data_IF_177677958666
#
_entry.id   IF_177677958666
#
_cell.length_a   1.000
_cell.length_b   1.000
_cell.length_c   1.000
_cell.angle_alpha   90.00
_cell.angle_beta   90.00
_cell.angle_gamma   90.00
#
_symmetry.space_group_name_H-M   'P 1'
#
loop_
_entity.id
_entity.type
_entity.pdbx_description
1 polymer ?
#
# COMPACT_ATOMS: atom_id res chain seq x y z
N UNK A 1 5.07 36.31 -40.83
CA UNK A 1 5.29 35.02 -40.12
C UNK A 1 4.29 35.52 -38.89
N UNK A 2 3.53 33.72 -39.03
CA UNK A 2 2.34 33.52 -38.57
C UNK A 2 2.89 32.77 -36.84
N UNK A 3 3.04 33.18 -35.72
CA UNK A 3 3.01 32.32 -34.67
C UNK A 3 1.93 31.39 -34.33
N UNK A 4 1.79 30.37 -34.81
CA UNK A 4 0.56 29.56 -34.71
C UNK A 4 0.29 29.79 -33.42
N UNK A 5 -0.32 29.67 -32.47
CA UNK A 5 -0.93 29.69 -31.49
C UNK A 5 -0.76 28.27 -30.81
N UNK A 6 -0.16 27.39 -30.54
CA UNK A 6 -0.14 25.59 -29.92
C UNK A 6 -0.52 25.86 -28.89
N UNK A 7 -1.21 26.72 -27.94
CA UNK A 7 -1.86 27.22 -26.23
C UNK A 7 -2.87 26.44 -26.40
N UNK A 8 -4.30 26.37 -27.49
CA UNK A 8 -5.42 25.89 -27.10
C UNK A 8 -5.35 24.47 -27.41
N UNK A 9 -4.35 23.86 -27.82
CA UNK A 9 -4.52 22.21 -28.13
C UNK A 9 -4.11 21.57 -26.38
N UNK A 10 -3.56 22.29 -25.88
CA UNK A 10 -3.58 21.77 -24.01
C UNK A 10 -4.56 21.34 -23.60
N UNK A 11 -5.76 22.37 -23.85
CA UNK A 11 -6.87 21.81 -22.94
C UNK A 11 -7.88 20.37 -24.03
N UNK A 12 -7.31 20.12 -24.80
CA UNK A 12 -8.19 19.03 -25.57
C UNK A 12 -7.46 17.78 -25.26
N UNK A 13 -6.04 17.74 -25.12
CA UNK A 13 -5.12 16.86 -24.33
C UNK A 13 -5.42 16.53 -22.30
N UNK A 14 -5.45 17.52 -21.98
CA UNK A 14 -6.45 17.33 -20.87
C UNK A 14 -7.82 16.66 -20.46
N UNK A 15 -8.64 16.89 -21.46
CA UNK A 15 -9.59 16.30 -22.32
C UNK A 15 -9.56 14.98 -22.60
N UNK A 16 -8.91 14.45 -23.02
CA UNK A 16 -8.52 13.14 -23.42
C UNK A 16 -7.86 12.23 -22.63
N UNK A 17 -6.62 12.65 -20.85
CA UNK A 17 -6.46 11.75 -20.26
C UNK A 17 -7.43 11.83 -19.62
N UNK A 18 -8.78 12.30 -19.51
CA UNK A 18 -10.00 12.64 -18.06
C UNK A 18 -10.47 11.13 -18.52
N UNK A 19 -10.50 10.58 -19.95
CA UNK A 19 -11.66 9.53 -20.26
C UNK A 19 -11.34 8.35 -19.47
N UNK A 20 -9.66 7.55 -19.02
CA UNK A 20 -9.19 6.88 -19.24
C UNK A 20 -9.27 6.06 -17.50
N UNK A 21 -9.91 7.07 -16.93
CA UNK A 21 -9.38 6.25 -15.61
C UNK A 21 -11.24 6.87 -14.75
N UNK A 22 -11.52 6.28 -13.92
CA UNK A 22 -13.04 6.09 -13.34
C UNK A 22 -12.62 7.95 -12.76
N UNK A 23 -13.61 8.01 -11.99
CA UNK A 23 -13.86 9.09 -10.58
C UNK A 23 -13.15 8.88 -9.63
N UNK A 24 -13.31 7.65 -9.34
CA UNK A 24 -12.96 6.93 -8.34
C UNK A 24 -11.41 6.46 -8.22
N UNK A 25 -10.74 6.81 -9.04
CA UNK A 25 -9.13 6.57 -9.57
C UNK A 25 -8.72 7.95 -9.70
N UNK A 26 -9.21 9.05 -9.88
CA UNK A 26 -9.15 10.14 -9.91
C UNK A 26 -8.81 10.85 -8.06
N UNK A 27 -10.13 10.63 -7.77
CA UNK A 27 -10.41 11.10 -6.52
C UNK A 27 -8.91 10.25 -5.55
N UNK A 28 -8.61 9.32 -5.48
CA UNK A 28 -7.33 8.88 -4.92
C UNK A 28 -6.17 8.98 -5.26
N UNK A 29 -5.90 9.58 -6.88
CA UNK A 29 -4.90 10.12 -7.00
C UNK A 29 -4.49 11.47 -6.63
N UNK A 30 -5.59 12.40 -6.89
CA UNK A 30 -5.33 13.45 -6.38
C UNK A 30 -5.03 14.25 -5.29
N UNK A 31 -6.23 13.14 -4.44
CA UNK A 31 -6.16 13.44 -3.13
C UNK A 31 -5.92 11.87 -2.34
N UNK A 32 -4.80 11.51 -2.75
CA UNK A 32 -4.18 10.47 -2.23
C UNK A 32 -4.25 10.26 -0.45
N UNK A 33 -4.86 9.27 0.43
CA UNK A 33 -5.17 9.01 1.77
C UNK A 33 -4.11 8.53 2.07
N UNK A 34 -3.69 8.95 3.67
CA UNK A 34 -2.85 8.21 4.15
C UNK A 34 -0.85 7.64 4.04
N UNK A 35 -0.89 8.54 2.84
CA UNK A 35 0.78 9.20 2.20
C UNK A 35 1.16 9.23 3.39
N UNK A 36 2.66 8.46 3.21
CA UNK A 36 3.60 8.83 4.76
C UNK A 36 4.71 7.77 4.71
N UNK A 37 4.58 7.38 6.18
CA UNK A 37 6.28 6.22 6.01
C UNK A 37 6.12 6.10 7.68
N UNK A 38 5.63 5.03 8.82
CA UNK A 38 6.31 5.23 9.98
C UNK A 38 7.59 4.53 9.75
N UNK A 39 8.26 4.12 11.26
CA UNK A 39 9.40 3.70 11.53
C UNK A 39 9.36 2.58 11.26
N UNK A 40 10.36 1.98 10.74
CA UNK A 40 10.63 0.42 10.36
C UNK A 40 10.60 -0.47 11.06
N UNK A 41 11.58 0.26 12.44
CA UNK A 41 12.28 -0.26 13.72
C UNK A 41 10.95 -0.72 14.62
N UNK A 42 10.03 -0.13 14.45
CA UNK A 42 8.61 0.00 15.35
C UNK A 42 8.23 -1.73 15.57
N UNK A 43 8.04 -2.23 16.19
CA UNK A 43 7.72 -3.85 16.58
C UNK A 43 6.18 -4.20 16.31
N UNK A 44 5.28 -2.99 16.19
CA UNK A 44 3.80 -2.87 15.85
C UNK A 44 3.68 -2.69 14.79
N UNK A 45 5.06 -2.42 13.35
CA UNK A 45 4.61 -1.90 12.42
C UNK A 45 5.59 -2.79 11.33
N UNK A 46 4.37 -3.30 10.73
CA UNK A 46 5.29 -4.66 9.48
C UNK A 46 5.47 -3.51 7.82
N UNK A 47 6.37 -3.81 7.30
CA UNK A 47 6.47 -2.82 6.21
C UNK A 47 7.22 -3.36 5.26
N UNK A 48 6.69 -3.63 3.93
CA UNK A 48 6.74 -4.34 2.50
C UNK A 48 7.33 -3.40 1.82
N UNK A 49 8.34 -3.60 1.25
CA UNK A 49 8.75 -2.76 -0.28
C UNK A 49 8.47 -4.07 -1.66
N UNK A 50 7.38 -3.28 -2.60
CA UNK A 50 7.34 -4.39 -3.89
C UNK A 50 7.32 -3.60 -4.34
N UNK A 51 7.51 -4.30 -5.73
CA UNK A 51 7.78 -3.73 -7.53
C UNK A 51 7.55 -4.56 -8.28
N UNK A 52 7.08 -3.93 -9.37
CA UNK A 52 7.46 -4.49 -10.70
C UNK A 52 8.10 -3.69 -12.55
N UNK A 53 9.40 -4.74 -12.07
CA UNK A 53 10.03 -4.04 -13.11
C UNK A 53 9.39 -4.15 -14.88
N UNK A 54 8.68 -4.40 -14.90
CA UNK A 54 8.04 -4.33 -16.29
C UNK A 54 6.97 -2.79 -16.24
N UNK A 55 6.68 -2.62 -15.47
CA UNK A 55 5.83 -1.59 -15.17
C UNK A 55 6.72 -0.33 -14.63
N UNK A 56 7.53 -0.61 -13.71
CA UNK A 56 8.33 0.35 -13.12
C UNK A 56 7.62 1.24 -11.70
N UNK A 57 6.54 0.64 -11.83
CA UNK A 57 6.10 0.58 -10.01
C UNK A 57 6.64 0.10 -9.09
N UNK A 58 6.71 0.72 -8.08
CA UNK A 58 7.26 0.25 -6.88
C UNK A 58 6.44 0.81 -5.28
N UNK A 59 5.65 -0.05 -5.04
CA UNK A 59 5.23 0.50 -3.83
C UNK A 59 5.80 -0.21 -2.19
N UNK A 60 6.32 1.23 -1.46
CA UNK A 60 6.43 1.05 -0.17
C UNK A 60 5.04 1.06 0.82
N UNK A 61 4.59 0.51 2.06
CA UNK A 61 3.29 -0.23 2.25
C UNK A 61 3.81 -0.47 3.62
N UNK A 62 3.28 0.21 4.82
CA UNK A 62 3.43 -0.09 6.04
C UNK A 62 1.74 -0.25 7.02
N UNK A 63 1.87 -0.91 7.37
CA UNK A 63 1.01 -1.30 8.22
C UNK A 63 1.03 -1.25 10.04
N UNK A 64 0.31 -0.48 10.85
CA UNK A 64 0.49 -0.49 11.98
C UNK A 64 -0.14 -1.17 12.88
N UNK A 65 0.13 -2.31 13.52
CA UNK A 65 -0.97 -3.11 14.16
C UNK A 65 -1.01 -3.17 16.16
N UNK A 66 -2.15 -3.11 16.16
CA UNK A 66 -2.13 -3.20 17.62
C UNK A 66 -3.60 -3.93 18.19
N UNK A 67 -2.95 -5.22 18.86
CA UNK A 67 -4.58 -6.32 19.62
C UNK A 67 -4.70 -6.91 18.42
N UNK A 68 -4.22 -7.09 17.39
CA UNK A 68 -4.20 -7.93 15.79
C UNK A 68 -4.91 -7.28 15.06
N UNK A 69 -5.25 -5.82 15.52
CA UNK A 69 -6.21 -4.89 14.63
C UNK A 69 -5.32 -3.95 13.92
N UNK A 70 -5.78 -3.70 12.63
CA UNK A 70 -4.70 -2.75 11.94
C UNK A 70 -5.15 -1.25 12.02
N UNK A 71 -4.23 -0.49 12.92
CA UNK A 71 -5.22 0.78 13.69
C UNK A 71 -5.25 1.70 12.71
N UNK A 72 -3.91 1.52 11.88
CA UNK A 72 -3.40 2.66 10.78
C UNK A 72 -2.15 1.99 9.57
N UNK A 73 -2.33 2.77 8.45
CA UNK A 73 -1.83 2.09 7.17
C UNK A 73 -1.14 3.49 6.33
N UNK A 74 -0.04 3.42 5.97
CA UNK A 74 0.50 4.07 5.11
C UNK A 74 1.45 3.49 4.14
N UNK A 75 1.73 4.67 2.56
CA UNK A 75 2.47 4.01 1.54
C UNK A 75 2.92 5.38 1.31
N UNK A 76 3.95 5.04 0.62
CA UNK A 76 4.88 5.95 -0.89
C UNK A 76 4.82 4.64 -1.95
N UNK A 77 4.50 5.66 -3.19
CA UNK A 77 4.10 4.44 -4.19
C UNK A 77 5.10 5.62 -5.49
N UNK A 78 6.18 5.27 -5.84
CA UNK A 78 6.32 5.49 -6.84
C UNK A 78 6.01 5.04 -8.61
N UNK A 79 5.13 5.59 -9.48
CA UNK A 79 4.44 4.85 -10.42
C UNK A 79 3.40 5.33 -11.29
N UNK A 80 2.27 4.50 -11.71
CA UNK A 80 1.74 5.52 -12.38
C UNK A 80 0.30 5.53 -11.56
N UNK A 81 -0.47 6.41 -12.21
CA UNK A 81 -2.01 7.08 -11.22
C UNK A 81 -2.52 5.83 -10.88
N UNK A 82 -2.78 4.84 -11.44
CA UNK A 82 -3.60 3.35 -10.60
C UNK A 82 -2.68 2.44 -9.95
N UNK A 83 -1.64 2.92 -9.55
CA UNK A 83 -0.79 2.41 -8.49
C UNK A 83 -0.77 3.31 -7.50
N UNK A 84 -0.82 4.85 -7.32
CA UNK A 84 -1.48 5.69 -6.56
C UNK A 84 -2.65 5.68 -5.93
N UNK A 85 -3.66 5.35 -6.84
CA UNK A 85 -5.24 4.92 -6.61
C UNK A 85 -5.49 3.91 -5.75
N UNK A 86 -4.53 2.69 -6.39
CA UNK A 86 -4.63 1.57 -5.61
C UNK A 86 -4.33 1.09 -4.18
N UNK A 87 -3.33 2.13 -3.86
CA UNK A 87 -1.96 1.68 -2.54
C UNK A 87 -3.17 2.81 -1.52
N UNK A 88 -3.60 3.58 -2.09
CA UNK A 88 -4.43 4.73 -1.31
C UNK A 88 -5.74 4.10 -0.69
N UNK A 89 -6.48 3.22 -1.79
CA UNK A 89 -7.77 2.92 -1.44
C UNK A 89 -7.43 1.93 -0.57
N UNK A 90 -6.64 0.88 -0.84
CA UNK A 90 -6.24 -0.31 -0.04
C UNK A 90 -6.02 0.29 1.49
N UNK A 91 -5.40 1.29 1.99
CA UNK A 91 -5.33 1.59 3.06
C UNK A 91 -6.30 2.00 3.75
N UNK A 92 -7.18 2.66 2.72
CA UNK A 92 -8.36 2.68 3.23
C UNK A 92 -9.29 1.58 3.46
N UNK A 93 -9.24 0.56 3.04
CA UNK A 93 -9.87 -0.71 3.06
C UNK A 93 -8.97 -1.85 4.21
N UNK A 94 -8.17 -1.83 4.40
CA UNK A 94 -7.78 -2.38 5.61
C UNK A 94 -7.73 -1.78 6.96
N UNK A 95 -7.89 -0.57 7.29
CA UNK A 95 -8.07 -0.22 8.55
C UNK A 95 -9.00 -0.47 8.99
N UNK A 96 -9.13 -0.82 10.63
CA UNK A 96 -9.73 -1.57 11.61
C UNK A 96 -10.03 -2.78 11.08
N UNK A 97 -9.42 -3.48 10.38
CA UNK A 97 -9.78 -4.90 10.04
C UNK A 97 -8.44 -5.53 10.96
N UNK A 98 -8.82 -7.23 11.33
CA UNK A 98 -7.78 -7.41 11.27
C UNK A 98 -6.87 -8.11 10.62
N UNK A 99 -5.72 -8.86 10.94
CA UNK A 99 -4.89 -9.09 9.96
C UNK A 99 -5.10 -10.11 9.02
N UNK A 100 -6.16 -11.14 9.39
CA UNK A 100 -6.45 -12.41 8.77
C UNK A 100 -7.70 -11.68 7.79
N UNK A 101 -8.38 -10.75 8.32
CA UNK A 101 -9.26 -10.02 7.13
C UNK A 101 -8.44 -9.17 5.74
N UNK A 102 -7.36 -8.50 6.81
CA UNK A 102 -6.76 -8.22 5.60
C UNK A 102 -6.30 -8.91 4.80
N UNK A 103 -5.56 -9.54 5.33
CA UNK A 103 -4.82 -10.87 4.58
C UNK A 103 -5.95 -11.48 3.10
N UNK A 104 -7.11 -11.73 3.50
CA UNK A 104 -8.33 -11.84 2.61
C UNK A 104 -8.02 -11.58 1.67
N UNK A 105 -8.14 -9.93 1.03
CA UNK A 105 -8.39 -8.98 0.66
C UNK A 105 -7.52 -9.91 -0.74
N UNK A 106 -8.72 -9.41 -1.85
CA UNK A 106 -7.89 -9.85 -3.33
C UNK A 106 -8.15 -8.43 -4.27
N UNK A 107 -7.03 -8.77 -5.36
CA UNK A 107 -6.97 -7.97 -6.02
C UNK A 107 -8.50 -7.41 -6.69
N UNK A 108 -9.30 -8.45 -6.87
CA UNK A 108 -10.75 -7.81 -7.72
C UNK A 108 -11.12 -7.30 -6.53
N UNK A 109 -11.55 -6.97 -5.27
CA UNK A 109 -11.72 -6.09 -4.88
C UNK A 109 -11.42 -4.56 -4.76
N UNK A 110 -9.96 -4.57 -5.11
CA UNK A 110 -9.48 -3.32 -5.63
C UNK A 110 -9.73 -2.74 -6.83
N UNK A 111 -10.15 -3.33 -7.57
CA UNK A 111 -10.32 -3.55 -8.99
C UNK A 111 -11.32 -2.83 -9.45
N UNK A 112 -12.65 -3.73 -8.65
CA UNK A 112 -13.44 -3.45 -9.30
C UNK A 112 -14.19 -1.99 -8.71
N UNK A 113 -13.76 -1.56 -7.58
CA UNK A 113 -14.30 -0.70 -6.72
C UNK A 113 -13.62 0.52 -7.79
N UNK A 114 -12.25 0.33 -7.97
CA UNK A 114 -11.83 1.34 -8.70
C UNK A 114 -11.85 1.40 -10.07
N UNK A 115 -12.64 0.51 -10.83
CA UNK A 115 -13.30 0.54 -12.21
C UNK A 115 -11.53 0.20 -12.66
N UNK A 116 -10.77 -0.58 -12.56
CA UNK A 116 -9.61 -0.05 -13.41
C UNK A 116 -9.80 -1.01 -14.61
N UNK A 117 -8.99 -0.39 -16.01
CA UNK A 117 -8.96 -1.54 -17.10
C UNK A 117 -8.86 -2.33 -17.12
N UNK A 118 -8.32 -3.32 -17.95
CA UNK A 118 -7.95 -4.85 -17.62
C UNK A 118 -6.75 -4.41 -17.91
N UNK A 119 -5.96 -3.27 -18.81
CA UNK A 119 -4.15 -3.43 -18.85
C UNK A 119 -3.59 -2.64 -17.77
N UNK A 120 -4.61 -2.23 -16.60
CA UNK A 120 -3.81 -1.56 -14.98
C UNK A 120 -4.46 -3.11 -13.72
N UNK A 121 -5.16 -3.93 -13.96
CA UNK A 121 -5.46 -4.64 -12.79
C UNK A 121 -4.57 -5.00 -12.16
N UNK A 122 -2.78 -4.95 -12.65
CA UNK A 122 -1.16 -5.23 -12.31
C UNK A 122 -1.30 -4.45 -11.14
N UNK A 123 -1.63 -2.84 -11.17
CA UNK A 123 -1.39 -2.54 -10.05
C UNK A 123 -2.11 -2.67 -8.56
N UNK A 124 -3.57 -3.54 -8.89
CA UNK A 124 -4.36 -3.61 -7.99
C UNK A 124 -3.74 -5.04 -7.23
N UNK A 125 -2.92 -6.06 -7.91
CA UNK A 125 -2.15 -7.16 -7.48
C UNK A 125 -1.01 -6.28 -7.05
N UNK A 126 -0.10 -5.32 -7.01
CA UNK A 126 0.78 -4.99 -6.97
C UNK A 126 0.19 -4.54 -5.33
N UNK A 127 -0.67 -4.22 -5.09
CA UNK A 127 -1.15 -3.40 -4.06
C UNK A 127 -1.71 -4.72 -3.22
N UNK A 128 -2.38 -5.24 -3.72
CA UNK A 128 -2.89 -7.00 -3.04
C UNK A 128 -1.54 -7.44 -1.97
N UNK A 129 -0.23 -7.69 -3.01
CA UNK A 129 1.12 -8.33 -2.78
C UNK A 129 2.02 -7.56 -1.74
N UNK A 130 1.51 -5.97 -1.57
CA UNK A 130 2.42 -5.36 -0.71
C UNK A 130 1.44 -5.58 0.36
N UNK A 131 0.62 -5.35 0.99
CA UNK A 131 -0.56 -5.76 1.97
C UNK A 131 -0.27 -7.04 2.90
N UNK A 132 -0.17 -8.37 1.90
CA UNK A 132 0.53 -9.76 2.15
C UNK A 132 1.81 -9.76 2.75
N UNK A 133 2.69 -8.69 2.09
CA UNK A 133 4.01 -8.75 2.59
C UNK A 133 4.57 -8.06 3.73
N UNK A 134 3.54 -7.04 4.06
CA UNK A 134 3.57 -6.08 5.00
C UNK A 134 3.40 -6.78 6.41
N UNK A 135 2.15 -7.79 6.25
CA UNK A 135 1.43 -8.42 7.52
C UNK A 135 2.85 -9.53 7.54
N UNK A 136 3.37 -10.49 6.52
CA UNK A 136 4.11 -11.82 6.90
C UNK A 136 5.39 -10.64 7.60
N UNK A 137 5.55 -9.62 7.29
CA UNK A 137 7.09 -8.56 8.11
C UNK A 137 6.65 -8.90 9.64
N UNK A 138 5.56 -8.27 9.82
CA UNK A 138 4.85 -8.05 10.96
C UNK A 138 4.92 -9.63 12.04
N UNK A 139 4.26 -10.38 11.22
CA UNK A 139 4.26 -11.80 12.14
C UNK A 139 6.00 -11.91 12.16
N UNK A 140 6.51 -11.85 11.22
CA UNK A 140 7.96 -12.42 11.62
C UNK A 140 8.58 -11.62 12.46
N UNK A 141 8.44 -10.07 13.19
CA UNK A 141 9.15 -9.47 14.18
C UNK A 141 8.22 -9.63 15.47
N UNK A 142 6.84 -10.07 15.47
CA UNK A 142 6.60 -10.78 16.47
C UNK A 142 6.95 -12.20 17.23
N UNK A 143 7.38 -12.64 16.18
CA UNK A 143 7.96 -14.18 16.42
C UNK A 143 9.32 -13.88 17.18
N UNK A 144 9.76 -13.26 16.54
CA UNK A 144 11.78 -12.64 16.76
C UNK A 144 11.03 -12.24 18.20
N UNK A 145 10.16 -11.09 18.58
CA UNK A 145 9.89 -11.08 20.19
C UNK A 145 9.25 -12.06 20.85
N UNK A 146 9.42 -12.86 20.77
CA UNK A 146 8.82 -14.06 21.84
C UNK A 146 9.69 -14.36 22.01
N UNK A 147 10.96 -15.24 21.30
CA UNK A 147 12.25 -15.76 21.86
C UNK A 147 13.07 -15.43 22.25
N UNK A 148 13.22 -13.49 22.30
CA UNK A 148 13.81 -12.89 23.13
C UNK A 148 13.20 -13.21 24.52
N UNK A 149 11.98 -13.01 24.69
CA UNK A 149 11.65 -12.85 26.27
C UNK A 149 11.56 -14.51 26.82
N UNK A 150 11.66 -15.25 25.87
CA UNK A 150 11.83 -16.95 26.97
C UNK A 150 13.19 -16.91 27.26
N UNK A 151 13.98 -16.08 26.58
CA UNK A 151 15.93 -16.51 27.38
C UNK A 151 16.23 -15.79 28.42
N UNK A 152 15.35 -14.58 29.11
CA UNK A 152 16.11 -14.05 30.14
C UNK A 152 15.30 -14.23 31.27
N UNK A 153 14.63 -15.48 31.29
CA UNK A 153 14.36 -16.14 32.98
C UNK A 153 14.99 -17.43 33.23
N UNK A 154 16.22 -17.49 32.34
CA UNK A 154 16.55 -18.95 32.85
C UNK A 154 18.07 -18.40 33.60
N UNK A 155 18.33 -17.19 34.31
CA UNK A 155 19.93 -17.24 34.94
C UNK A 155 19.46 -16.29 36.65
N UNK A 156 18.40 -17.24 37.10
CA UNK A 156 18.64 -17.04 38.73
C UNK A 156 18.18 -17.82 39.74
N UNK A 157 18.79 -19.52 39.60
CA UNK A 157 18.79 -20.44 40.19
C UNK A 157 20.24 -20.95 40.51
N UNK A 158 20.85 -20.56 41.75
CA UNK A 158 21.78 -21.72 42.49
C UNK A 158 23.43 -21.07 42.88
N UNK A 159 22.98 -20.12 43.45
CA UNK A 159 24.54 -20.15 45.06
C UNK A 159 24.10 -20.50 45.92
N UNK A 160 24.26 -21.39 46.60
CA UNK A 160 24.77 -21.85 48.21
C UNK A 160 26.02 -22.74 48.41
#
# INVERSE_FOLDING_TARGET
MQYINVISDIRGIRRLCRRFYSPEVKDHFYKPRNVGSFDKNDPNVGTAVVGKAACGDVIKFQVRVEDGVIKDACFKTFGCGSAIASSSYVTELIKGKTCAEAESIKNTDISEVLKLPPVKVHCSLLAEDAVKMALKDYNSKQNKHSDDNDCSQATDVGGK
#
